data_IF_599185408776
#
_entry.id   IF_599185408776
#
_cell.length_a   1.000
_cell.length_b   1.000
_cell.length_c   1.000
_cell.angle_alpha   90.00
_cell.angle_beta   90.00
_cell.angle_gamma   90.00
#
_symmetry.space_group_name_H-M   'P 1'
#
loop_
_entity.id
_entity.type
_entity.pdbx_description
1 polymer ?
#
# COMPACT_ATOMS: atom_id res chain seq x y z
N UNK A 1 -8.26 6.20 29.71
CA UNK A 1 -9.16 6.01 28.69
C UNK A 1 -10.06 5.32 28.89
N UNK A 2 -11.29 5.51 29.12
CA UNK A 2 -12.26 4.97 29.35
C UNK A 2 -13.09 4.18 27.63
N UNK A 3 -12.85 2.51 27.59
CA UNK A 3 -13.89 2.10 26.25
C UNK A 3 -14.90 2.59 26.30
N UNK A 4 -15.64 2.66 24.85
CA UNK A 4 -16.80 2.97 24.59
C UNK A 4 -17.70 1.97 25.12
N UNK A 5 -18.63 2.19 26.20
CA UNK A 5 -19.67 0.61 26.82
C UNK A 5 -20.02 -0.02 25.87
N UNK A 6 -20.57 0.61 24.23
CA UNK A 6 -21.24 0.47 23.65
C UNK A 6 -20.83 0.34 22.05
N UNK A 7 -19.62 -0.07 22.13
CA UNK A 7 -18.84 -1.18 20.92
C UNK A 7 -19.65 -2.24 20.91
N UNK A 8 -20.18 -2.67 19.76
CA UNK A 8 -20.70 -3.94 19.48
C UNK A 8 -19.71 -4.57 18.47
N UNK A 9 -19.50 -5.98 18.71
CA UNK A 9 -18.52 -6.25 17.70
C UNK A 9 -19.29 -5.97 16.21
N UNK A 10 -19.05 -6.24 14.74
CA UNK A 10 -19.84 -6.02 14.43
C UNK A 10 -20.03 -7.23 13.49
N UNK A 11 -19.15 -8.36 13.77
CA UNK A 11 -20.16 -10.05 13.33
C UNK A 11 -20.63 -10.37 14.18
N UNK A 12 -21.01 -11.44 13.99
CA UNK A 12 -21.51 -12.48 14.89
C UNK A 12 -20.30 -13.66 15.40
N UNK A 13 -20.66 -14.11 16.36
CA UNK A 13 -19.95 -14.88 16.85
C UNK A 13 -20.19 -15.90 16.73
N UNK A 14 -19.46 -16.90 16.24
CA UNK A 14 -19.56 -18.12 15.68
C UNK A 14 -19.04 -19.44 16.73
N UNK A 15 -19.34 -19.29 17.73
CA UNK A 15 -18.97 -20.72 18.69
C UNK A 15 -19.61 -21.95 18.23
N UNK A 16 -17.98 -22.66 18.13
CA UNK A 16 -18.49 -24.04 17.63
C UNK A 16 -18.96 -24.49 16.46
N UNK A 17 -18.82 -23.83 15.36
CA UNK A 17 -19.40 -23.63 13.75
C UNK A 17 -17.86 -23.24 13.58
N UNK A 18 -17.53 -24.57 12.37
CA UNK A 18 -16.30 -24.74 11.54
C UNK A 18 -16.61 -24.14 10.21
N UNK A 19 -16.01 -23.43 9.88
CA UNK A 19 -15.83 -23.21 8.28
C UNK A 19 -14.62 -23.66 7.52
N UNK A 20 -14.89 -24.30 6.83
CA UNK A 20 -13.45 -24.94 6.04
C UNK A 20 -14.04 -24.24 4.43
N UNK A 21 -12.70 -23.62 4.33
CA UNK A 21 -12.62 -23.15 3.06
C UNK A 21 -11.16 -23.47 2.56
N UNK A 22 -11.65 -23.83 0.83
CA UNK A 22 -10.41 -24.93 0.17
C UNK A 22 -9.74 -23.52 -0.54
N UNK A 23 -8.68 -23.35 -1.01
CA UNK A 23 -8.08 -22.36 -1.87
C UNK A 23 -6.88 -22.76 -2.23
N UNK A 24 -6.27 -22.21 -3.00
CA UNK A 24 -5.20 -22.36 -3.88
C UNK A 24 -3.92 -21.31 -3.12
N UNK A 25 -4.51 -20.37 -3.03
CA UNK A 25 -3.90 -19.28 -2.11
C UNK A 25 -4.09 -18.86 -0.58
N UNK A 26 -3.18 -19.20 0.10
CA UNK A 26 -4.26 -18.50 2.05
C UNK A 26 -3.49 -17.26 1.69
N UNK A 27 -4.05 -16.02 1.96
CA UNK A 27 -3.65 -14.60 2.88
C UNK A 27 -4.00 -14.48 3.86
N UNK A 28 -2.90 -14.29 5.03
CA UNK A 28 -3.14 -14.26 6.48
C UNK A 28 -2.90 -12.94 6.93
N UNK A 29 -3.91 -11.81 6.83
CA UNK A 29 -3.96 -10.52 6.69
C UNK A 29 -4.78 -9.63 5.88
N UNK A 30 -5.68 -8.64 6.22
CA UNK A 30 -6.55 -8.00 4.84
C UNK A 30 -5.93 -6.72 4.65
N UNK A 31 -4.54 -6.20 5.70
CA UNK A 31 -4.00 -4.86 5.29
C UNK A 31 -3.44 -4.78 3.94
N UNK A 32 -2.90 -3.81 3.34
CA UNK A 32 -2.16 -3.55 2.12
C UNK A 32 -1.33 -4.60 1.58
N UNK A 33 -0.40 -4.75 2.26
CA UNK A 33 0.25 -6.05 1.46
C UNK A 33 -0.65 -6.96 1.12
N UNK A 34 -1.34 -7.77 2.20
CA UNK A 34 -1.99 -8.74 2.14
C UNK A 34 -3.09 -8.76 0.97
N UNK A 35 -3.92 -7.41 0.75
CA UNK A 35 -4.85 -7.33 -0.39
C UNK A 35 -4.36 -7.48 -1.56
N UNK A 36 -2.52 -6.51 -1.48
CA UNK A 36 -2.28 -6.31 -2.84
C UNK A 36 -1.46 -7.91 -3.41
N UNK A 37 -1.20 -8.76 -2.42
CA UNK A 37 -0.55 -10.28 -2.48
C UNK A 37 -1.97 -10.92 -2.82
N UNK A 38 -3.19 -10.91 -2.37
CA UNK A 38 -4.36 -11.47 -3.00
C UNK A 38 -5.17 -10.95 -4.26
N UNK A 39 -5.00 -10.01 -4.32
CA UNK A 39 -5.23 -9.54 -5.78
C UNK A 39 -4.25 -9.81 -7.06
N UNK A 40 -3.07 -9.93 -6.72
CA UNK A 40 -2.11 -10.52 -7.74
C UNK A 40 -1.86 -11.72 -7.83
N UNK A 41 -2.77 -12.65 -7.04
CA UNK A 41 -2.86 -14.37 -6.98
C UNK A 41 -4.04 -14.52 -7.71
N UNK A 42 -5.44 -13.23 -7.22
CA UNK A 42 -6.25 -13.97 -7.92
C UNK A 42 -6.37 -13.35 -9.64
N UNK A 43 -6.07 -12.13 -10.16
CA UNK A 43 -5.18 -12.09 -11.47
C UNK A 43 -4.89 -12.91 -12.32
N UNK A 44 -3.67 -13.81 -11.59
CA UNK A 44 -3.37 -15.02 -12.08
C UNK A 44 -4.15 -16.03 -11.88
N UNK A 45 -5.25 -16.14 -11.65
CA UNK A 45 -6.03 -17.54 -12.04
C UNK A 45 -6.49 -17.74 -10.95
N UNK A 46 -5.55 -17.84 -9.60
CA UNK A 46 -5.96 -18.62 -8.48
C UNK A 46 -6.91 -18.23 -7.22
N UNK A 47 -7.63 -19.23 -7.12
CA UNK A 47 -8.41 -19.02 -5.93
C UNK A 47 -8.15 -18.99 -4.48
N UNK A 48 -8.20 -17.21 -4.48
CA UNK A 48 -7.88 -17.22 -2.85
C UNK A 48 -8.62 -16.72 -1.69
N UNK A 49 -8.07 -17.16 -0.77
CA UNK A 49 -8.62 -16.71 0.74
C UNK A 49 -7.87 -15.66 1.21
N UNK A 50 -8.53 -14.95 2.01
CA UNK A 50 -7.92 -13.86 3.18
C UNK A 50 -8.56 -13.90 4.67
N UNK A 51 -7.68 -14.32 5.23
CA UNK A 51 -8.02 -14.16 7.14
C UNK A 51 -7.96 -13.09 7.34
N UNK A 52 -8.69 -12.46 7.82
CA UNK A 52 -8.64 -10.84 8.49
C UNK A 52 -8.84 -11.00 10.23
N UNK A 53 -8.37 -10.34 11.32
CA UNK A 53 -8.75 -10.48 12.60
C UNK A 53 -9.89 -9.45 12.65
N UNK A 54 -9.68 -7.98 11.60
CA UNK A 54 -10.72 -7.35 11.93
C UNK A 54 -11.51 -6.53 10.62
N UNK A 55 -11.77 -5.48 10.31
CA UNK A 55 -12.38 -5.27 9.18
C UNK A 55 -11.41 -4.61 7.70
N UNK A 56 -11.20 -5.50 6.99
CA UNK A 56 -10.30 -5.20 5.87
C UNK A 56 -10.56 -3.74 5.78
N UNK A 57 -11.70 -3.07 5.72
CA UNK A 57 -11.64 -1.92 5.28
C UNK A 57 -10.79 -0.68 6.11
N UNK A 58 -10.15 -1.18 7.09
CA UNK A 58 -9.62 -0.32 8.18
C UNK A 58 -8.67 -0.89 8.87
N UNK A 59 -8.16 -2.30 8.21
CA UNK A 59 -7.32 -3.01 9.01
C UNK A 59 -5.72 -2.39 8.68
N UNK A 60 -4.98 -3.06 9.87
CA UNK A 60 -3.36 -2.79 9.61
C UNK A 60 -3.25 -1.12 9.53
N UNK A 61 -2.12 -0.62 8.75
CA UNK A 61 -1.44 0.73 9.27
C UNK A 61 -2.18 1.46 8.03
N UNK A 62 -2.58 0.74 7.27
CA UNK A 62 -3.21 1.31 5.90
C UNK A 62 -4.52 2.55 6.12
N UNK A 63 -4.82 2.57 7.65
CA UNK A 63 -6.06 3.33 7.19
C UNK A 63 -5.81 4.74 6.45
N UNK A 64 -4.42 5.17 6.79
CA UNK A 64 -4.78 6.36 6.22
C UNK A 64 -2.82 6.52 5.54
N UNK A 65 -2.95 6.81 4.45
CA UNK A 65 -1.87 7.19 3.55
C UNK A 65 -1.56 8.36 3.44
N UNK A 66 -0.61 9.00 3.58
CA UNK A 66 -0.24 10.22 3.55
C UNK A 66 1.04 10.39 2.72
N UNK A 67 1.53 9.23 1.94
CA UNK A 67 3.23 9.14 1.06
C UNK A 67 3.01 7.98 0.61
N UNK A 68 3.56 7.71 -0.49
CA UNK A 68 3.77 6.72 -1.01
C UNK A 68 5.38 6.80 -1.17
N UNK A 69 6.42 6.19 -0.67
CA UNK A 69 7.71 6.19 -0.31
C UNK A 69 8.29 6.01 -1.68
N UNK A 70 7.92 4.56 -2.60
CA UNK A 70 9.08 3.59 -3.05
C UNK A 70 8.34 4.20 -4.49
N UNK A 71 7.44 5.50 -5.12
CA UNK A 71 7.85 5.55 -6.52
C UNK A 71 9.05 6.55 -6.67
N UNK A 72 9.81 6.18 -7.08
CA UNK A 72 11.46 6.45 -7.54
C UNK A 72 11.19 6.28 -9.02
N UNK A 73 11.10 5.56 -9.70
CA UNK A 73 12.19 4.92 -11.08
C UNK A 73 10.49 5.34 -11.79
N UNK A 74 11.00 6.05 -12.85
CA UNK A 74 10.28 6.72 -14.40
C UNK A 74 9.26 7.73 -13.42
N UNK A 75 9.03 8.05 -12.13
CA UNK A 75 8.16 8.95 -11.82
C UNK A 75 8.59 10.60 -12.53
N UNK A 76 7.64 11.73 -13.06
CA UNK A 76 7.56 12.63 -13.48
C UNK A 76 8.30 13.37 -12.10
N UNK A 77 9.51 14.35 -12.75
CA UNK A 77 10.09 14.95 -11.70
C UNK A 77 10.92 14.71 -10.83
N UNK A 78 10.92 13.41 -10.73
CA UNK A 78 12.14 12.50 -9.11
C UNK A 78 13.60 12.17 -10.26
N UNK A 79 14.56 12.62 -10.15
CA UNK A 79 16.08 12.94 -10.43
C UNK A 79 16.95 11.87 -9.95
N UNK A 80 16.53 10.86 -9.08
CA UNK A 80 16.93 9.97 -8.37
C UNK A 80 16.89 8.67 -8.92
N UNK A 81 17.66 7.98 -9.25
CA UNK A 81 17.65 6.08 -9.49
C UNK A 81 17.03 5.43 -8.32
N UNK A 82 16.37 4.55 -8.81
CA UNK A 82 16.51 3.18 -7.91
C UNK A 82 17.46 2.46 -6.84
N UNK A 83 18.82 2.66 -7.40
CA UNK A 83 20.04 2.52 -6.95
C UNK A 83 20.47 3.44 -5.59
N UNK A 84 20.57 4.98 -6.26
CA UNK A 84 20.86 5.82 -5.55
C UNK A 84 20.20 5.97 -4.33
N UNK A 85 18.67 5.94 -4.62
CA UNK A 85 17.95 5.71 -3.43
C UNK A 85 18.25 4.51 -2.22
N UNK A 86 18.24 3.71 -3.00
CA UNK A 86 18.34 2.02 -2.35
C UNK A 86 19.52 2.53 -1.16
N UNK A 87 20.76 2.79 -1.76
CA UNK A 87 22.08 3.15 -1.05
C UNK A 87 21.69 4.18 -0.34
N UNK A 88 21.20 5.02 -0.37
CA UNK A 88 20.63 6.34 0.60
C UNK A 88 20.15 5.56 2.02
N UNK A 89 18.93 4.48 1.77
CA UNK A 89 18.79 3.84 2.55
C UNK A 89 19.67 2.77 2.99
N UNK A 90 20.01 2.74 2.61
CA UNK A 90 21.62 1.54 3.33
C UNK A 90 22.47 2.27 4.49
N UNK A 91 22.51 3.35 3.89
CA UNK A 91 23.64 4.11 4.94
C UNK A 91 22.98 4.34 5.67
N UNK A 92 21.85 5.16 5.67
CA UNK A 92 20.55 5.64 7.05
C UNK A 92 20.64 4.91 7.61
N UNK A 93 20.33 3.39 7.53
CA UNK A 93 20.31 2.19 8.55
C UNK A 93 21.06 1.80 8.95
N UNK A 94 22.58 2.39 9.02
CA UNK A 94 23.66 1.60 8.80
C UNK A 94 24.19 0.48 8.27
N UNK A 95 23.69 -0.12 7.36
CA UNK A 95 24.05 -1.03 6.39
C UNK A 95 22.56 -2.62 6.89
N UNK A 96 22.41 -2.20 7.36
CA UNK A 96 21.40 -2.78 8.34
C UNK A 96 19.94 -2.98 7.59
N UNK A 97 19.85 -2.84 6.38
CA UNK A 97 18.57 -2.98 5.79
C UNK A 97 18.49 -4.12 4.64
N UNK A 98 17.82 -4.68 3.94
CA UNK A 98 17.60 -4.93 2.81
C UNK A 98 17.55 -4.66 1.49
N UNK A 99 18.95 -4.71 0.84
CA UNK A 99 18.81 -3.49 -0.54
C UNK A 99 18.93 -3.85 -1.85
N UNK A 100 18.18 -5.39 -1.86
CA UNK A 100 17.35 -5.93 -2.96
C UNK A 100 16.38 -5.88 -3.06
N UNK A 101 15.51 -6.10 -1.71
CA UNK A 101 13.99 -5.45 -1.12
C UNK A 101 14.05 -4.17 -1.67
N UNK A 102 14.34 -3.22 -1.21
CA UNK A 102 15.12 -1.99 -1.44
C UNK A 102 14.83 -1.14 -2.75
N UNK A 103 15.69 -1.74 -3.73
CA UNK A 103 15.87 -1.89 -5.08
C UNK A 103 14.73 -1.79 -5.83
N UNK A 104 14.20 -3.18 -5.51
CA UNK A 104 12.67 -3.62 -6.12
C UNK A 104 11.44 -2.84 -5.86
N UNK A 105 11.54 -2.46 -4.65
CA UNK A 105 10.51 -1.31 -4.38
C UNK A 105 10.64 -0.37 -5.17
N UNK A 106 11.94 0.24 -4.96
CA UNK A 106 12.22 1.83 -5.90
C UNK A 106 11.99 1.52 -7.20
N UNK A 107 12.14 0.30 -8.19
CA UNK A 107 11.86 -0.03 -9.28
C UNK A 107 10.73 -0.02 -9.80
N UNK A 108 9.89 -0.78 -9.09
CA UNK A 108 7.89 -1.08 -9.19
C UNK A 108 7.27 0.39 -8.87
N UNK A 109 7.81 0.76 -7.42
CA UNK A 109 6.88 1.47 -6.62
C UNK A 109 5.70 2.63 -7.37
N UNK A 110 6.41 3.08 -8.48
CA UNK A 110 5.17 4.09 -9.77
C UNK A 110 4.30 3.06 -9.97
N UNK A 111 4.60 1.81 -10.90
CA UNK A 111 3.85 1.56 -11.43
C UNK A 111 2.67 0.75 -10.70
N UNK A 112 3.26 -0.05 -9.63
CA UNK A 112 2.06 0.18 -8.95
C UNK A 112 1.13 0.83 -7.78
N UNK A 113 1.99 2.56 -7.94
CA UNK A 113 1.02 3.57 -7.63
C UNK A 113 -0.21 3.93 -8.75
N UNK A 114 0.89 3.38 -9.96
CA UNK A 114 -0.48 3.75 -10.81
C UNK A 114 -1.25 2.77 -11.14
N UNK A 115 -1.25 1.53 -10.74
CA UNK A 115 -2.30 0.81 -10.65
C UNK A 115 -3.00 0.50 -9.65
N UNK A 116 -3.06 1.63 -8.19
CA UNK A 116 -4.01 1.95 -7.70
C UNK A 116 -4.43 3.15 -7.91
N UNK A 117 -4.35 4.04 -9.16
CA UNK A 117 -5.15 5.43 -9.42
C UNK A 117 -6.03 4.24 -10.18
N UNK A 118 -5.51 3.47 -10.85
CA UNK A 118 -6.74 2.49 -12.28
C UNK A 118 -7.66 1.79 -10.82
N UNK A 119 -7.90 1.71 -9.78
CA UNK A 119 -8.64 0.65 -9.34
C UNK A 119 -9.32 1.90 -8.27
N UNK A 120 -9.11 3.32 -8.82
CA UNK A 120 -9.96 4.54 -8.33
C UNK A 120 -9.13 5.22 -7.38
N UNK A 121 -7.64 4.82 -6.29
CA UNK A 121 -7.15 5.62 -5.94
C UNK A 121 -7.03 7.18 -6.08
N UNK A 122 -7.07 8.36 -5.32
CA UNK A 122 -7.24 9.77 -6.11
C UNK A 122 -5.57 9.62 -5.68
N UNK A 123 -4.96 9.74 -6.27
CA UNK A 123 -3.09 10.14 -6.05
C UNK A 123 -2.75 11.32 -7.00
N UNK A 124 -3.60 11.63 -7.61
CA UNK A 124 -3.18 13.26 -8.00
C UNK A 124 -4.66 14.25 -7.93
N UNK A 125 -3.35 15.41 -7.76
CA UNK A 125 -3.89 16.49 -7.35
C UNK A 125 -5.19 17.01 -8.61
N UNK A 126 -5.93 16.38 -9.21
CA UNK A 126 -6.91 16.64 -9.89
C UNK A 126 -7.98 17.58 -10.12
N UNK A 127 -8.05 17.90 -8.89
CA UNK A 127 -9.44 19.21 -8.58
C UNK A 127 -8.27 20.55 -8.78
N UNK A 128 -6.91 20.49 -8.78
CA UNK A 128 -6.07 21.63 -8.94
C UNK A 128 -6.48 22.64 -7.47
N UNK A 129 -6.54 22.25 -6.22
CA UNK A 129 -6.61 22.05 -5.06
C UNK A 129 -5.19 22.58 -4.34
N UNK A 130 -3.86 22.79 -5.36
CA UNK A 130 -2.36 23.08 -4.95
C UNK A 130 -1.85 23.15 -6.03
N UNK A 131 -2.71 23.98 -6.81
CA UNK A 131 -1.98 24.60 -8.54
C UNK A 131 -0.84 25.41 -7.63
N UNK A 132 0.15 25.71 -8.40
CA UNK A 132 1.34 26.61 -8.18
C UNK A 132 2.08 26.24 -6.91
N UNK A 133 1.76 25.70 -5.63
CA UNK A 133 2.49 25.00 -5.20
C UNK A 133 3.83 24.70 -5.51
N UNK A 134 4.86 24.55 -4.86
CA UNK A 134 5.85 24.27 -5.31
C UNK A 134 5.91 22.76 -5.20
N UNK A 135 5.53 21.70 -4.62
CA UNK A 135 5.67 20.67 -4.37
C UNK A 135 4.88 19.95 -5.55
N UNK A 136 4.22 20.69 -6.61
CA UNK A 136 3.10 20.35 -6.85
C UNK A 136 3.63 20.14 -8.32
N UNK A 137 3.98 19.11 -9.54
CA UNK A 137 3.82 19.07 -11.13
C UNK A 137 2.61 19.17 -11.72
N UNK A 138 2.96 20.77 -11.92
CA UNK A 138 1.72 21.21 -12.91
C UNK A 138 1.37 20.14 -14.18
N UNK A 139 2.12 19.36 -14.81
CA UNK A 139 2.19 18.51 -16.07
C UNK A 139 1.42 17.46 -15.33
N UNK A 140 1.72 16.62 -14.08
CA UNK A 140 1.50 15.42 -13.94
C UNK A 140 0.12 15.08 -13.29
N UNK A 141 0.20 16.45 -12.23
CA UNK A 141 -0.33 17.18 -11.12
C UNK A 141 -0.07 15.78 -9.60
N UNK A 142 0.90 15.30 -10.13
CA UNK A 142 1.39 14.93 -8.89
C UNK A 142 2.26 15.67 -7.54
N UNK A 143 2.12 15.34 -6.49
CA UNK A 143 2.72 16.43 -4.86
C UNK A 143 3.72 15.34 -4.67
N UNK A 144 4.86 16.20 -4.46
CA UNK A 144 5.87 15.55 -3.95
C UNK A 144 6.25 15.89 -2.76
N UNK A 145 6.55 14.94 -1.47
CA UNK A 145 6.89 15.47 0.05
C UNK A 145 8.63 15.97 0.24
N UNK A 146 8.63 16.92 -0.03
CA UNK A 146 10.21 17.38 0.02
C UNK A 146 10.60 17.28 1.20
#
# INVERSE_FOLDING_TARGET
>A
MTYPVDLKWPYPIEYGNEAEVEADVLVLGGGIAGCWAAIAAAKDGAKVAIVEKGAVLGSGAGISCDHWQWAITDVPGVKITAEEFTNALMDNHGGYNNGITRYIQAREGYETLLELEEMGGKIRDTEDEFKGAPFRDEKSKFLFAY
#
